data_IF_436041074443
#
_entry.id   IF_436041074443
#
_cell.length_a   1.000
_cell.length_b   1.000
_cell.length_c   1.000
_cell.angle_alpha   90.00
_cell.angle_beta   90.00
_cell.angle_gamma   90.00
#
_symmetry.space_group_name_H-M   'P 1'
#
loop_
_entity.id
_entity.type
_entity.pdbx_description
1 polymer ?
#
# COMPACT_ATOMS: atom_id res chain seq x y z
N UNK A 1 12.89 16.27 21.15
CA UNK A 1 13.15 14.87 20.83
C UNK A 1 11.84 15.04 19.48
N UNK A 2 12.32 15.33 18.40
CA UNK A 2 11.30 14.92 16.91
C UNK A 2 10.71 13.74 17.02
N UNK A 3 9.88 13.10 17.55
CA UNK A 3 9.45 11.73 16.70
C UNK A 3 9.16 11.52 15.58
N UNK A 4 9.69 10.22 14.85
CA UNK A 4 9.30 9.88 13.80
C UNK A 4 8.05 9.65 13.65
N UNK A 5 7.33 10.70 12.42
CA UNK A 5 5.59 10.11 11.93
C UNK A 5 6.05 9.08 11.19
N UNK A 6 5.27 7.47 11.81
CA UNK A 6 5.62 6.85 11.03
C UNK A 6 4.39 6.49 10.21
N UNK A 7 3.52 7.47 9.97
CA UNK A 7 2.17 7.63 9.14
C UNK A 7 2.89 8.19 7.43
N UNK A 8 3.33 9.16 8.01
CA UNK A 8 4.00 9.67 6.87
C UNK A 8 5.09 8.87 6.33
N UNK A 9 6.35 8.58 7.11
CA UNK A 9 7.38 7.42 6.70
C UNK A 9 6.54 6.37 5.48
N UNK A 10 5.42 5.70 6.11
CA UNK A 10 4.56 4.32 5.58
C UNK A 10 4.15 4.64 4.13
N UNK A 11 3.25 5.85 4.07
CA UNK A 11 2.78 6.24 2.88
C UNK A 11 4.29 6.95 2.10
N UNK A 12 5.14 7.38 2.10
CA UNK A 12 6.22 7.64 1.22
C UNK A 12 6.69 6.91 0.65
N UNK A 13 6.88 5.66 1.36
CA UNK A 13 7.70 4.12 0.86
C UNK A 13 7.04 3.77 0.08
N UNK A 14 5.35 3.41 0.60
CA UNK A 14 4.31 2.80 -0.50
C UNK A 14 4.20 3.56 -1.91
N UNK A 15 3.94 4.86 -1.82
CA UNK A 15 4.30 5.95 -2.90
C UNK A 15 5.36 5.46 -3.63
N UNK A 16 6.47 5.74 -3.00
CA UNK A 16 7.71 5.21 -3.84
C UNK A 16 7.59 3.77 -5.16
N UNK A 17 7.19 2.65 -3.96
CA UNK A 17 6.70 1.66 -4.29
C UNK A 17 6.00 1.10 -5.81
N UNK A 18 5.22 2.22 -5.78
CA UNK A 18 4.51 2.03 -6.95
C UNK A 18 4.46 3.46 -8.07
N UNK A 19 5.65 4.18 -7.80
CA UNK A 19 6.23 4.78 -8.77
C UNK A 19 6.12 4.68 -10.14
N UNK A 20 6.86 3.07 -10.07
CA UNK A 20 7.49 2.35 -11.43
C UNK A 20 6.84 1.03 -12.08
N UNK A 21 5.40 0.62 -11.28
CA UNK A 21 4.85 0.01 -11.59
C UNK A 21 4.03 -0.26 -12.67
N UNK A 22 4.49 -0.66 -13.83
CA UNK A 22 3.79 -0.24 -15.01
C UNK A 22 3.30 -2.21 -15.04
N UNK A 23 1.96 -2.27 -15.13
CA UNK A 23 1.12 -3.35 -15.64
C UNK A 23 0.52 -2.91 -16.60
N UNK A 24 -0.16 -3.71 -17.74
CA UNK A 24 -0.32 -3.30 -18.84
C UNK A 24 -2.15 -3.58 -19.01
N UNK A 25 -2.35 -4.57 -17.62
CA UNK A 25 -3.89 -4.86 -17.90
C UNK A 25 -4.00 -4.81 -16.81
N UNK A 26 -3.64 -4.48 -15.70
CA UNK A 26 -4.40 -4.41 -13.98
C UNK A 26 -3.28 -3.04 -13.55
N UNK A 27 -3.91 -2.78 -12.62
CA UNK A 27 -4.11 -1.27 -11.94
C UNK A 27 -2.94 -1.51 -10.90
N UNK A 28 -2.29 -0.84 -9.83
CA UNK A 28 -1.82 -0.68 -8.94
C UNK A 28 -2.38 0.09 -8.34
N UNK A 29 -3.25 -0.05 -6.83
CA UNK A 29 -3.86 0.84 -6.08
C UNK A 29 -3.46 0.91 -4.65
N UNK A 30 -3.35 2.35 -4.17
CA UNK A 30 -2.83 2.78 -2.78
C UNK A 30 -3.99 2.92 -2.16
N UNK A 31 -4.22 2.46 -0.58
CA UNK A 31 -5.23 2.27 -0.42
C UNK A 31 -4.77 2.72 1.31
N UNK A 32 -5.04 4.35 1.59
CA UNK A 32 -4.68 4.70 2.37
C UNK A 32 -5.80 4.62 3.75
N UNK A 33 -6.21 3.92 4.64
CA UNK A 33 -6.51 4.56 5.83
C UNK A 33 -6.21 4.98 6.99
N UNK A 34 -5.60 6.59 6.90
CA UNK A 34 -4.83 6.97 8.10
C UNK A 34 -5.61 7.28 9.27
N UNK A 35 -6.89 7.17 9.27
CA UNK A 35 -8.30 7.13 10.64
C UNK A 35 -7.43 5.60 11.81
N UNK A 36 -7.44 4.63 11.06
CA UNK A 36 -7.62 3.57 11.54
C UNK A 36 -6.42 3.12 11.01
N UNK A 37 -4.84 3.47 10.62
CA UNK A 37 -3.49 3.04 10.58
C UNK A 37 -3.17 2.41 9.86
N UNK A 38 -3.93 1.88 8.68
CA UNK A 38 -4.15 1.07 7.68
C UNK A 38 -3.60 1.21 6.21
N UNK A 39 -2.48 0.46 5.45
CA UNK A 39 -2.00 1.05 4.18
C UNK A 39 -1.96 0.07 3.75
N UNK A 40 -2.45 -0.30 2.55
CA UNK A 40 -2.00 -1.30 1.53
C UNK A 40 -1.50 -0.58 -0.19
N UNK A 41 -1.28 -1.91 -0.39
CA UNK A 41 -0.97 -1.54 -2.50
C UNK A 41 -1.71 -2.95 -2.68
N UNK A 42 -2.75 -2.84 -3.27
CA UNK A 42 -3.33 -3.49 -3.68
C UNK A 42 -2.77 -3.75 -5.71
N UNK A 43 -3.39 -4.98 -6.00
CA UNK A 43 -3.49 -5.40 -7.44
C UNK A 43 -4.48 -5.78 -8.23
N UNK A 44 -5.16 -5.02 -8.93
CA UNK A 44 -6.50 -5.11 -9.39
C UNK A 44 -6.95 -4.97 -11.18
N UNK A 45 -7.22 -5.81 -11.41
CA UNK A 45 -7.40 -6.43 -12.72
C UNK A 45 -7.75 -7.22 -13.41
N UNK A 46 -7.82 -7.46 -14.46
CA UNK A 46 -8.10 -8.83 -15.44
C UNK A 46 -6.97 -8.87 -16.25
N UNK A 47 -6.21 -9.76 -16.75
CA UNK A 47 -5.49 -10.60 -17.24
C UNK A 47 -6.13 -11.55 -18.20
N UNK A 48 -6.36 -10.93 -19.39
CA UNK A 48 -7.19 -11.83 -20.18
C UNK A 48 -8.60 -12.44 -19.58
N UNK A 49 -9.22 -13.25 -19.05
CA UNK A 49 -10.48 -14.01 -18.67
C UNK A 49 -10.18 -14.20 -17.50
N UNK A 50 -9.23 -13.68 -16.46
CA UNK A 50 -8.32 -14.16 -15.63
C UNK A 50 -9.17 -12.75 -14.28
N UNK A 51 -9.70 -13.03 -13.52
CA UNK A 51 -9.87 -11.89 -12.47
C UNK A 51 -8.40 -11.88 -11.68
N UNK A 52 -7.53 -10.16 -11.68
CA UNK A 52 -6.74 -10.06 -10.98
C UNK A 52 -7.34 -9.34 -9.29
N UNK A 53 -6.90 -10.08 -8.56
CA UNK A 53 -7.28 -9.77 -6.84
C UNK A 53 -6.15 -9.52 -6.27
N UNK A 54 -5.14 -9.10 -5.69
CA UNK A 54 -4.31 -8.89 -4.44
C UNK A 54 -3.73 -7.98 -4.04
N UNK A 55 -3.15 -8.50 -2.47
CA UNK A 55 -2.13 -7.50 -1.33
C UNK A 55 -1.32 -7.78 -1.58
N UNK A 56 -0.22 -6.42 -2.43
CA UNK A 56 0.96 -6.87 -2.63
C UNK A 56 1.62 -6.87 -1.43
N UNK A 57 1.39 -5.51 -0.76
CA UNK A 57 1.56 -4.93 0.58
C UNK A 57 0.74 -4.36 1.46
N UNK A 58 0.59 -5.38 2.66
CA UNK A 58 -0.41 -4.72 3.69
C UNK A 58 0.36 -4.44 4.99
N UNK A 59 0.54 -3.30 5.83
CA UNK A 59 0.93 -2.30 7.06
C UNK A 59 -0.22 -2.19 7.74
N UNK A 60 0.28 -2.33 8.96
CA UNK A 60 -0.77 -1.71 10.41
C UNK A 60 -0.08 -0.98 10.86
N UNK A 61 -0.56 0.19 11.69
CA UNK A 61 0.33 1.15 12.55
C UNK A 61 -0.41 0.61 13.86
N UNK A 62 0.02 -0.44 15.00
CA UNK A 62 -0.60 -0.45 16.50
C UNK A 62 0.42 -0.32 17.20
N UNK A 63 -0.21 0.22 18.52
CA UNK A 63 0.87 0.49 19.65
C UNK A 63 2.13 1.52 19.38
N UNK A 64 1.85 2.37 18.12
CA UNK A 64 3.02 2.80 18.09
C UNK A 64 4.18 1.93 17.57
N UNK A 65 3.41 0.63 16.53
CA UNK A 65 4.82 -0.49 16.06
C UNK A 65 4.21 -0.33 14.59
N UNK A 66 4.95 -0.48 14.10
CA UNK A 66 4.83 -0.87 12.15
C UNK A 66 4.87 -2.96 12.03
N UNK A 67 3.16 -3.10 12.15
CA UNK A 67 3.33 -4.46 11.67
C UNK A 67 2.73 -4.52 9.77
N UNK A 68 3.96 -6.02 9.14
CA UNK A 68 3.77 -6.11 7.84
C UNK A 68 3.02 -7.65 7.69
#
# INVERSE_FOLDING_TARGET
>A
MERLNYKEIVQKILENHVKNSFHSQTEVKLIFDTERDRYQVLNLGWQDLTRIFGCIIYIEIKDGKIWI
#
